data_IF_712615035536
#
_entry.id   IF_712615035536
#
_cell.length_a   1.000
_cell.length_b   1.000
_cell.length_c   1.000
_cell.angle_alpha   90.00
_cell.angle_beta   90.00
_cell.angle_gamma   90.00
#
_symmetry.space_group_name_H-M   'P 1'
#
loop_
_entity.id
_entity.type
_entity.pdbx_description
1 polymer ?
#
# COMPACT_ATOMS: atom_id res chain seq x y z
N UNK A 1 14.73 17.98 -7.74
CA UNK A 1 14.56 16.91 -7.56
C UNK A 1 14.58 16.29 -6.49
N UNK A 2 13.73 15.34 -5.99
CA UNK A 2 13.49 15.14 -4.70
C UNK A 2 13.49 13.48 -4.24
N UNK A 3 14.43 13.31 -3.27
CA UNK A 3 14.44 11.66 -3.05
C UNK A 3 14.23 11.55 -1.58
N UNK A 4 13.42 10.34 -1.14
CA UNK A 4 12.82 10.02 0.28
C UNK A 4 13.53 9.00 0.42
N UNK A 5 14.53 8.52 1.39
CA UNK A 5 14.59 6.98 1.71
C UNK A 5 13.99 6.88 3.21
N UNK A 6 13.37 5.70 3.08
CA UNK A 6 12.91 5.43 4.18
C UNK A 6 12.93 3.77 4.57
N UNK A 7 13.33 3.18 5.78
CA UNK A 7 12.62 1.96 6.72
C UNK A 7 11.58 1.63 7.06
N UNK A 8 11.06 0.26 6.87
CA UNK A 8 9.90 0.29 7.97
C UNK A 8 10.85 -1.09 8.51
N UNK A 9 10.51 -0.90 10.64
CA UNK A 9 10.82 -1.91 11.08
C UNK A 9 10.35 -3.01 11.68
N UNK A 10 9.66 -4.35 11.60
CA UNK A 10 8.42 -4.75 12.56
C UNK A 10 9.26 -5.75 13.49
N UNK A 11 8.87 -4.38 14.54
CA UNK A 11 9.23 -5.13 15.81
C UNK A 11 9.29 -6.18 16.81
N UNK A 12 8.12 -6.69 16.22
CA UNK A 12 8.09 -8.44 16.31
C UNK A 12 9.17 -9.77 15.49
N UNK A 13 9.29 -9.44 14.43
CA UNK A 13 10.05 -10.54 13.38
C UNK A 13 11.79 -9.92 13.40
N UNK A 14 11.61 -8.12 13.37
CA UNK A 14 13.06 -8.00 13.16
C UNK A 14 13.41 -7.73 11.66
N UNK A 15 12.15 -7.71 10.65
CA UNK A 15 12.06 -7.48 9.29
C UNK A 15 12.67 -6.09 9.17
N UNK A 16 13.29 -5.84 8.30
CA UNK A 16 13.23 -4.54 7.70
C UNK A 16 13.53 -4.35 6.35
N UNK A 17 12.52 -3.58 6.25
CA UNK A 17 11.94 -2.73 4.88
C UNK A 17 12.78 -1.87 4.08
N UNK A 18 13.80 -1.51 3.50
CA UNK A 18 14.20 -0.12 3.43
C UNK A 18 13.95 -0.01 1.56
N UNK A 19 13.29 1.59 1.22
CA UNK A 19 13.15 1.27 -0.22
C UNK A 19 12.92 2.64 -0.44
N UNK A 20 13.65 3.17 -1.49
CA UNK A 20 14.21 4.60 -1.66
C UNK A 20 12.90 5.38 -3.02
N UNK A 21 12.57 6.07 -3.00
CA UNK A 21 11.30 6.99 -4.03
C UNK A 21 12.17 7.95 -4.29
N UNK A 22 12.39 8.23 -5.76
CA UNK A 22 12.95 9.27 -6.59
C UNK A 22 12.22 10.35 -7.41
N UNK A 23 12.04 11.45 -7.20
CA UNK A 23 11.10 12.52 -8.28
C UNK A 23 11.76 13.64 -9.04
N UNK A 24 11.58 13.65 -10.22
CA UNK A 24 11.24 14.65 -10.78
C UNK A 24 9.72 15.76 -11.39
N UNK A 25 9.67 16.60 -11.36
CA UNK A 25 8.29 17.40 -11.49
C UNK A 25 8.93 18.45 -12.71
N UNK A 26 8.43 18.80 -13.75
CA UNK A 26 9.33 19.79 -14.54
C UNK A 26 7.56 20.31 -15.15
N UNK A 27 7.16 21.17 -15.01
CA UNK A 27 6.00 22.21 -15.82
C UNK A 27 6.42 23.02 -16.76
N UNK A 28 6.27 22.72 -18.10
CA UNK A 28 6.29 23.71 -19.39
C UNK A 28 5.16 24.36 -19.46
N UNK A 29 5.10 25.78 -19.88
CA UNK A 29 4.18 26.59 -20.54
C UNK A 29 4.62 26.71 -21.89
N UNK A 30 3.73 27.31 -22.72
CA UNK A 30 3.47 27.17 -23.90
C UNK A 30 3.16 29.02 -24.30
N UNK A 31 3.28 30.20 -23.76
CA UNK A 31 3.22 31.36 -24.27
C UNK A 31 3.27 31.84 -25.47
N UNK A 32 2.04 32.38 -25.89
CA UNK A 32 2.01 33.13 -27.10
C UNK A 32 1.08 34.77 -27.21
N UNK A 33 2.04 35.63 -27.86
CA UNK A 33 1.94 36.73 -28.13
C UNK A 33 1.05 37.12 -29.21
N UNK A 34 -0.28 37.52 -28.68
CA UNK A 34 -1.27 37.75 -29.57
C UNK A 34 -0.73 38.88 -30.56
N UNK A 35 -1.13 38.03 -32.18
CA UNK A 35 -1.06 39.16 -33.07
C UNK A 35 -2.16 39.41 -33.81
N UNK A 36 -2.49 40.70 -33.73
CA UNK A 36 -4.00 41.51 -34.14
C UNK A 36 -3.96 41.07 -36.17
N UNK A 37 -3.26 41.48 -36.36
CA UNK A 37 -3.40 41.18 -37.96
C UNK A 37 -3.39 39.62 -38.72
N UNK A 38 -3.29 38.70 -37.48
CA UNK A 38 -3.44 37.11 -37.83
C UNK A 38 -4.48 37.16 -37.57
N UNK A 39 -4.84 37.35 -36.56
CA UNK A 39 -6.24 37.06 -35.49
C UNK A 39 -6.31 36.04 -34.78
N UNK A 40 -4.89 36.04 -34.24
CA UNK A 40 -3.90 35.44 -32.80
C UNK A 40 -4.47 35.58 -31.58
N UNK A 41 -5.44 35.34 -31.12
CA UNK A 41 -5.38 35.67 -29.31
C UNK A 41 -4.09 35.40 -28.56
N UNK A 42 -4.08 35.98 -27.94
CA UNK A 42 -2.88 36.51 -26.83
C UNK A 42 -3.04 35.56 -25.74
N UNK A 43 -2.17 34.22 -25.03
CA UNK A 43 -2.17 33.07 -24.34
C UNK A 43 -1.27 33.69 -23.14
N UNK A 44 -1.82 34.17 -22.37
CA UNK A 44 -0.49 34.39 -21.06
C UNK A 44 0.58 33.14 -20.40
N UNK A 45 1.29 33.55 -20.01
CA UNK A 45 1.99 32.92 -19.75
C UNK A 45 1.92 32.48 -17.99
N UNK A 46 1.17 31.14 -17.71
CA UNK A 46 0.93 30.42 -16.69
C UNK A 46 2.01 29.54 -16.23
N UNK A 47 3.04 30.49 -15.24
CA UNK A 47 3.91 29.36 -15.06
C UNK A 47 3.78 29.33 -13.37
N UNK A 48 3.93 27.55 -13.00
CA UNK A 48 3.68 28.24 -11.04
C UNK A 48 4.56 28.22 -10.61
N UNK A 49 4.97 28.64 -9.74
CA UNK A 49 5.97 29.08 -8.48
C UNK A 49 7.14 27.63 -8.32
N UNK A 50 7.74 27.83 -7.81
CA UNK A 50 9.04 26.63 -7.79
C UNK A 50 8.92 25.89 -6.38
N UNK A 51 7.65 26.73 -5.61
CA UNK A 51 7.31 26.01 -4.46
C UNK A 51 6.20 25.17 -4.42
N UNK A 52 5.17 26.12 -5.27
CA UNK A 52 4.16 25.21 -5.62
C UNK A 52 4.43 24.08 -6.67
N UNK A 53 5.06 23.88 -7.21
CA UNK A 53 5.93 22.61 -8.10
C UNK A 53 6.63 21.64 -7.17
N UNK A 54 6.96 21.80 -6.29
CA UNK A 54 7.79 21.18 -5.33
C UNK A 54 7.02 21.01 -4.39
N UNK A 55 5.96 21.56 -3.77
CA UNK A 55 4.37 21.20 -3.01
C UNK A 55 3.78 20.05 -3.09
N UNK A 56 3.60 20.33 -4.73
CA UNK A 56 2.71 18.97 -5.70
C UNK A 56 3.59 17.66 -5.52
N UNK A 57 4.85 18.39 -6.17
CA UNK A 57 5.59 17.24 -5.99
C UNK A 57 5.84 15.90 -4.16
N UNK A 58 6.03 16.72 -3.53
CA UNK A 58 6.24 16.26 -2.36
C UNK A 58 4.96 15.52 -1.90
N UNK A 59 4.00 16.26 -1.90
CA UNK A 59 2.35 15.32 -1.55
C UNK A 59 2.46 13.69 -3.08
N UNK A 60 2.55 14.02 -4.25
CA UNK A 60 2.79 12.67 -4.56
C UNK A 60 3.37 11.62 -4.40
N UNK A 61 4.85 12.45 -3.78
CA UNK A 61 5.85 11.50 -3.71
C UNK A 61 5.69 10.75 -2.13
N UNK A 62 4.98 11.55 -1.66
CA UNK A 62 4.46 11.21 0.16
C UNK A 62 3.25 10.26 0.20
N UNK A 63 2.28 10.32 -1.14
CA UNK A 63 1.37 9.41 -1.15
C UNK A 63 1.58 8.16 -1.79
N UNK A 64 2.74 8.32 -2.37
CA UNK A 64 3.57 7.12 -3.18
C UNK A 64 4.39 5.87 -1.55
N UNK A 65 4.90 6.64 -0.92
CA UNK A 65 5.33 6.28 0.17
C UNK A 65 4.24 5.58 0.95
N UNK A 66 3.24 5.69 1.10
CA UNK A 66 2.12 5.62 1.96
C UNK A 66 1.65 4.29 1.50
N UNK A 67 1.52 4.45 0.12
CA UNK A 67 0.73 3.24 -0.48
C UNK A 67 1.81 1.90 -0.56
N UNK A 68 3.17 2.33 -0.62
CA UNK A 68 4.33 1.11 -0.52
C UNK A 68 4.36 0.43 0.85
N UNK A 69 3.96 1.14 2.03
CA UNK A 69 4.02 1.17 2.99
C UNK A 69 2.57 0.06 3.30
N UNK A 70 1.73 0.45 3.16
CA UNK A 70 -0.01 -0.27 3.05
C UNK A 70 0.09 -1.30 2.59
N UNK A 71 0.63 -1.50 1.46
CA UNK A 71 0.94 -2.48 0.51
C UNK A 71 1.48 -4.16 1.56
N UNK A 72 2.09 -3.65 2.17
CA UNK A 72 2.81 -4.86 3.44
C UNK A 72 1.97 -5.32 4.47
N UNK A 73 0.98 -4.01 4.42
CA UNK A 73 -0.18 -4.50 5.74
C UNK A 73 -1.62 -4.85 4.95
N UNK A 74 -1.57 -4.82 3.75
CA UNK A 74 -2.46 -5.48 2.77
C UNK A 74 -2.69 -6.97 2.98
N UNK A 75 -2.19 -7.75 2.86
CA UNK A 75 -2.32 -9.22 3.36
C UNK A 75 -2.06 -9.91 4.24
N UNK A 76 -2.35 -9.37 4.94
CA UNK A 76 -2.82 -9.73 6.71
C UNK A 76 -3.25 -11.03 6.57
N UNK A 77 -4.30 -11.11 6.54
CA UNK A 77 -5.43 -12.32 6.39
C UNK A 77 -4.04 -13.29 5.76
N UNK A 78 -3.41 -13.47 4.45
CA UNK A 78 -2.53 -14.43 4.04
C UNK A 78 -1.44 -14.95 5.61
N UNK A 79 -0.86 -13.85 5.81
CA UNK A 79 0.16 -14.02 6.90
C UNK A 79 -0.73 -14.71 8.29
N UNK A 80 -1.43 -14.42 8.36
CA UNK A 80 -2.49 -15.05 9.66
C UNK A 80 -3.03 -16.55 9.18
N UNK A 81 -3.36 -16.90 7.82
CA UNK A 81 -3.35 -18.41 7.40
C UNK A 81 -2.62 -19.15 7.39
N UNK A 82 -1.18 -18.37 6.97
CA UNK A 82 -0.05 -19.02 6.81
C UNK A 82 0.86 -19.75 8.49
N UNK A 83 0.65 -18.55 9.02
CA UNK A 83 0.79 -19.07 10.97
C UNK A 83 0.18 -19.64 11.18
N UNK A 84 -1.64 -20.15 11.00
CA UNK A 84 -1.96 -21.14 11.28
C UNK A 84 -1.65 -22.39 10.83
N UNK A 85 -1.46 -22.48 9.55
CA UNK A 85 -0.82 -23.77 9.02
C UNK A 85 0.50 -24.28 9.33
N UNK A 86 1.19 -23.28 9.96
CA UNK A 86 2.65 -23.72 10.55
C UNK A 86 2.44 -24.21 11.40
N UNK A 87 1.55 -23.55 12.78
CA UNK A 87 1.11 -23.99 13.90
C UNK A 87 0.04 -25.65 14.17
N UNK A 88 -0.87 -25.73 12.44
CA UNK A 88 -1.38 -27.12 12.56
C UNK A 88 0.14 -28.11 12.18
N UNK A 89 0.33 -27.71 11.56
CA UNK A 89 1.75 -28.87 11.47
C UNK A 89 2.48 -29.13 12.56
N UNK A 90 2.45 -28.02 13.39
CA UNK A 90 3.19 -28.65 14.74
C UNK A 90 2.27 -29.08 15.93
N UNK A 91 0.93 -29.64 15.11
CA UNK A 91 0.28 -29.83 16.07
C UNK A 91 -0.75 -28.89 17.50
N UNK A 92 -0.15 -27.75 17.37
CA UNK A 92 -0.81 -26.61 18.23
C UNK A 92 -2.21 -26.36 17.74
N UNK A 93 -3.17 -27.19 18.14
CA UNK A 93 -4.61 -27.11 17.10
C UNK A 93 -5.01 -25.45 18.28
N UNK A 94 -4.95 -25.29 18.88
CA UNK A 94 -5.58 -24.12 19.64
C UNK A 94 -5.38 -22.53 19.23
N UNK A 95 -3.87 -22.44 18.99
CA UNK A 95 -3.23 -21.38 18.51
C UNK A 95 -3.54 -21.37 17.39
N UNK A 96 -3.39 -22.27 16.55
CA UNK A 96 -3.96 -22.61 14.97
C UNK A 96 -4.88 -21.98 15.05
N UNK A 97 -6.13 -22.91 15.53
CA UNK A 97 -7.90 -21.97 15.27
C UNK A 97 -7.73 -20.74 15.47
N UNK A 98 -7.23 -20.03 16.51
CA UNK A 98 -6.87 -18.93 16.46
C UNK A 98 -6.02 -18.09 15.83
N UNK A 99 -5.43 -18.20 14.77
CA UNK A 99 -4.67 -17.66 13.81
C UNK A 99 -5.29 -17.98 12.56
N UNK A 100 -6.51 -18.60 12.60
CA UNK A 100 -7.46 -19.04 11.26
C UNK A 100 -8.75 -17.93 11.72
N UNK A 101 -8.78 -17.89 12.75
CA UNK A 101 -10.05 -16.96 13.00
C UNK A 101 -9.39 -15.68 12.79
N UNK A 102 -8.31 -15.57 13.25
CA UNK A 102 -7.42 -13.78 13.10
C UNK A 102 -7.45 -13.40 11.65
N UNK A 103 -7.22 -14.78 10.69
CA UNK A 103 -7.82 -14.40 9.30
C UNK A 103 -8.69 -13.77 8.43
N UNK A 104 -10.01 -14.85 9.18
CA UNK A 104 -11.64 -14.28 8.58
C UNK A 104 -11.58 -13.12 9.13
N UNK A 105 -11.73 -12.41 10.40
CA UNK A 105 -11.84 -11.71 11.14
C UNK A 105 -11.34 -10.15 10.11
N UNK A 106 -9.95 -10.43 9.73
CA UNK A 106 -9.28 -9.54 9.31
C UNK A 106 -10.00 -8.92 7.79
N UNK A 107 -10.39 -10.13 7.31
CA UNK A 107 -11.06 -10.04 5.70
C UNK A 107 -12.58 -9.22 6.19
N UNK A 108 -13.30 -9.82 7.14
CA UNK A 108 -14.49 -9.79 7.36
C UNK A 108 -14.27 -7.99 7.24
N UNK A 109 -13.13 -7.34 8.24
CA UNK A 109 -12.83 -6.05 8.56
C UNK A 109 -12.69 -5.24 7.40
N UNK A 110 -11.99 -5.70 6.64
CA UNK A 110 -11.41 -5.47 4.98
C UNK A 110 -12.62 -5.15 4.27
N UNK A 111 -13.57 -5.85 4.34
CA UNK A 111 -15.03 -6.40 3.58
C UNK A 111 -14.53 -6.51 2.23
N UNK A 112 -13.23 -7.44 1.88
CA UNK A 112 -12.77 -8.13 1.08
C UNK A 112 -13.55 -9.85 1.44
N UNK A 113 -13.57 -10.42 -0.03
CA UNK A 113 -14.16 -11.68 0.22
C UNK A 113 -12.84 -12.45 -0.57
N UNK A 114 -12.19 -13.28 -0.17
CA UNK A 114 -10.69 -14.34 -0.77
C UNK A 114 -11.36 -15.73 -0.04
N UNK A 115 -10.72 -16.75 -0.79
CA UNK A 115 -11.03 -18.05 -0.56
C UNK A 115 -10.09 -18.38 1.02
N UNK A 116 -9.34 -17.83 1.64
CA UNK A 116 -8.71 -17.57 2.68
C UNK A 116 -9.89 -17.81 3.82
N UNK A 117 -10.90 -17.17 4.01
CA UNK A 117 -11.70 -17.21 5.15
C UNK A 117 -12.77 -18.56 4.93
N UNK A 118 -13.00 -19.08 3.22
CA UNK A 118 -13.42 -20.26 3.38
C UNK A 118 -12.73 -21.32 3.58
N UNK A 119 -11.06 -21.67 3.11
CA UNK A 119 -10.25 -22.87 3.14
C UNK A 119 -9.96 -22.60 5.31
N UNK A 120 -10.08 -21.28 5.89
CA UNK A 120 -9.53 -21.33 7.25
C UNK A 120 -10.77 -21.58 7.91
N UNK A 121 -11.91 -21.18 7.71
CA UNK A 121 -13.62 -22.50 8.15
C UNK A 121 -13.29 -23.32 8.24
N UNK A 122 -13.09 -24.17 6.97
CA UNK A 122 -12.61 -25.54 6.63
C UNK A 122 -11.57 -26.16 7.85
N UNK A 123 -10.30 -25.80 7.73
CA UNK A 123 -9.28 -26.00 8.60
C UNK A 123 -9.71 -25.64 10.01
N UNK A 124 -10.53 -25.37 10.26
CA UNK A 124 -11.03 -24.95 11.27
C UNK A 124 -11.77 -26.29 12.44
N UNK A 125 -12.81 -26.68 11.13
CA UNK A 125 -13.89 -27.58 11.74
C UNK A 125 -12.84 -28.69 11.47
N UNK A 126 -12.12 -29.11 10.77
CA UNK A 126 -11.56 -30.57 10.60
C UNK A 126 -10.70 -30.64 12.09
N UNK A 127 -9.98 -29.63 12.66
CA UNK A 127 -9.44 -29.16 13.98
C UNK A 127 -10.22 -29.40 14.73
N UNK A 128 -11.63 -29.25 14.77
CA UNK A 128 -13.04 -29.70 15.76
C UNK A 128 -12.94 -31.09 16.00
N UNK A 129 -13.54 -31.63 14.45
CA UNK A 129 -13.39 -33.01 14.33
C UNK A 129 -12.26 -34.21 15.25
N UNK A 130 -11.25 -33.67 14.75
CA UNK A 130 -10.15 -34.87 15.27
C UNK A 130 -9.30 -34.18 16.53
N UNK A 131 -10.11 -33.70 17.41
CA UNK A 131 -9.84 -33.12 18.60
C UNK A 131 -10.70 -33.86 19.72
#
# INVERSE_FOLDING_TARGET
MLEISYKLVDTQSGEIIANNITGKLVKEDKYQEGLAIAGIKADPLELPTEGEVLDQLAKEKIAEMGRNVLKHFQSLEVEYFNKGQDLQKRRNYEAATEKYTDAIFDEKLKTISTPISQKAAELIELINEFN
#
